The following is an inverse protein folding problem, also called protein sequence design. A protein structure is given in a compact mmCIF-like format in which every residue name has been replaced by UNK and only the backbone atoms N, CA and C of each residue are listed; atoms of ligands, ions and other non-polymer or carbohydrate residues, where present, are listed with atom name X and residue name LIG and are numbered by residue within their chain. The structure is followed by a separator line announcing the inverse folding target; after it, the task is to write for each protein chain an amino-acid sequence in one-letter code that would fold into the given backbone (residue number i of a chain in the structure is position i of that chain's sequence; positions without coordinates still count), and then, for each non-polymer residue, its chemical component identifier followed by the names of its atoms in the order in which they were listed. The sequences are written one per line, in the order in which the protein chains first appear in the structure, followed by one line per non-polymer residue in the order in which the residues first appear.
data_IF_505740238155
#
_entry.id   IF_505740238155
#
_cell.length_a   1.000
_cell.length_b   1.000
_cell.length_c   1.000
_cell.angle_alpha   90.00
_cell.angle_beta   90.00
_cell.angle_gamma   90.00
#
_symmetry.space_group_name_H-M   'P 1'
#
loop_
_entity.id
_entity.type
_entity.pdbx_description
1 polymer ?
#
# COMPACT_ATOMS: atom_id res chain seq x y z
N UNK A 1 11.04 30.51 5.17
CA UNK A 1 10.10 29.69 4.38
C UNK A 1 8.74 29.65 4.75
N UNK A 2 8.70 29.00 5.80
CA UNK A 2 7.41 28.29 6.65
C UNK A 2 6.19 29.76 6.66
N UNK A 3 6.79 31.14 6.23
CA UNK A 3 5.59 31.82 6.50
C UNK A 3 5.09 32.28 5.00
N UNK A 4 6.23 32.20 4.01
CA UNK A 4 5.56 31.70 2.52
C UNK A 4 4.64 30.95 1.96
N UNK A 5 4.67 30.27 2.44
CA UNK A 5 3.73 29.14 2.62
C UNK A 5 2.22 29.24 2.17
N UNK A 6 1.79 29.73 3.50
CA UNK A 6 0.68 30.25 3.64
C UNK A 6 -0.06 31.52 2.91
N UNK A 7 1.08 32.32 2.83
CA UNK A 7 0.39 33.88 1.96
C UNK A 7 0.55 33.39 0.17
N UNK A 8 1.14 32.74 0.25
CA UNK A 8 1.22 31.88 -1.58
C UNK A 8 -0.20 30.81 -1.64
N UNK A 9 -0.64 30.26 -0.62
CA UNK A 9 -2.08 29.59 -1.05
C UNK A 9 -3.23 30.27 -0.84
N UNK A 10 -2.98 31.51 -0.05
CA UNK A 10 -3.71 32.60 0.14
C UNK A 10 -4.12 33.23 -1.28
N UNK A 11 -2.93 33.67 -1.42
CA UNK A 11 -2.86 34.24 -3.06
C UNK A 11 -3.33 33.75 -4.23
N UNK A 12 -3.64 32.32 -4.30
CA UNK A 12 -4.11 31.14 -5.37
C UNK A 12 -2.56 31.15 -6.03
N UNK A 13 -1.56 31.20 -5.73
CA UNK A 13 0.00 31.20 -6.68
C UNK A 13 0.00 30.27 -6.78
N UNK A 14 -0.38 29.22 -5.66
CA UNK A 14 0.01 27.66 -6.26
C UNK A 14 -1.17 27.21 -5.67
N UNK A 15 -1.62 26.26 -6.67
CA UNK A 15 -2.43 24.85 -6.27
C UNK A 15 -1.63 24.18 -6.14
N UNK A 16 -1.64 23.89 -4.60
CA UNK A 16 -1.36 22.28 -4.11
C UNK A 16 -1.95 21.73 -4.99
N UNK A 17 -1.22 21.07 -5.87
CA UNK A 17 -1.89 19.49 -6.14
C UNK A 17 -2.17 18.56 -5.30
N UNK A 18 -3.51 18.24 -5.44
CA UNK A 18 -3.90 17.38 -3.86
C UNK A 18 -2.88 15.79 -4.68
N UNK A 19 -2.60 15.20 -3.69
CA UNK A 19 -1.63 14.50 -4.01
C UNK A 19 -1.89 13.31 -2.90
N UNK A 20 -2.99 12.79 -3.16
CA UNK A 20 -3.72 11.98 -2.63
C UNK A 20 -3.03 10.50 -2.55
N UNK A 21 -2.06 10.29 -3.36
CA UNK A 21 -0.72 9.43 -2.86
C UNK A 21 -0.23 8.79 -2.03
N UNK A 22 0.05 10.11 -1.06
CA UNK A 22 0.46 9.84 0.74
C UNK A 22 -0.56 8.89 1.51
N UNK A 23 -2.34 9.52 0.78
CA UNK A 23 -3.12 8.67 1.72
C UNK A 23 -3.42 6.96 1.04
N UNK A 24 -3.43 7.35 -0.19
CA UNK A 24 -3.13 5.53 -0.71
C UNK A 24 -2.14 4.93 -0.72
N UNK A 25 -0.66 5.64 -0.47
CA UNK A 25 0.64 4.59 -0.10
C UNK A 25 0.59 4.22 1.68
N UNK A 26 -0.50 5.46 2.28
CA UNK A 26 -0.63 5.21 3.67
C UNK A 26 -1.71 3.86 3.70
N UNK A 27 -2.43 4.28 3.19
CA UNK A 27 -3.87 3.12 3.12
C UNK A 27 -3.09 2.04 2.55
N UNK A 28 -2.34 1.96 1.82
CA UNK A 28 -1.69 0.42 1.37
C UNK A 28 -0.74 -0.48 2.77
N UNK A 29 -0.09 0.46 3.41
CA UNK A 29 0.85 -0.07 4.64
C UNK A 29 -0.27 -0.69 6.05
N UNK A 30 -1.73 -0.02 5.63
CA UNK A 30 -2.30 -0.07 6.63
C UNK A 30 -2.80 -1.40 6.39
N UNK A 31 -3.57 -1.93 5.16
CA UNK A 31 -3.92 -3.04 4.69
C UNK A 31 -3.38 -3.79 4.38
N UNK A 32 -1.56 -4.00 4.15
CA UNK A 32 -0.73 -5.03 4.19
C UNK A 32 -0.32 -5.70 5.73
N UNK A 33 -0.32 -4.41 6.74
CA UNK A 33 -0.70 -4.82 8.50
C UNK A 33 -1.80 -5.59 8.41
N UNK A 34 -2.75 -5.19 8.14
CA UNK A 34 -4.07 -5.67 8.79
C UNK A 34 -4.10 -7.18 7.82
N UNK A 35 -3.38 -7.64 6.98
CA UNK A 35 -3.72 -9.06 6.36
C UNK A 35 -2.61 -9.57 6.69
N UNK A 36 -1.39 -8.77 7.17
CA UNK A 36 -0.53 -9.92 8.00
C UNK A 36 -0.49 -10.14 9.57
N UNK A 37 -1.23 -9.34 10.02
CA UNK A 37 -2.12 -9.22 11.72
C UNK A 37 -2.63 -10.43 12.26
N UNK A 38 -4.07 -9.99 11.57
CA UNK A 38 -5.34 -10.59 11.84
C UNK A 38 -5.46 -11.85 11.31
N UNK A 39 -6.42 -12.64 11.85
CA UNK A 39 -6.84 -13.94 11.27
C UNK A 39 -6.15 -14.80 11.72
N UNK A 40 -5.13 -14.87 12.53
CA UNK A 40 -4.34 -15.66 13.06
C UNK A 40 -4.95 -16.55 14.39
N UNK A 41 -4.60 -17.51 14.53
CA UNK A 41 -4.28 -17.78 16.09
C UNK A 41 -3.26 -17.40 16.85
N UNK A 42 -2.44 -16.84 16.33
CA UNK A 42 -1.43 -15.96 17.61
C UNK A 42 -1.50 -14.52 17.29
N UNK A 43 -1.18 -13.82 18.00
CA UNK A 43 -1.22 -12.01 17.99
C UNK A 43 -0.04 -11.40 17.57
N UNK A 44 0.97 -12.68 17.43
CA UNK A 44 2.41 -12.16 16.22
C UNK A 44 2.24 -11.66 15.02
N UNK A 45 2.57 -10.75 14.34
CA UNK A 45 2.65 -11.00 13.11
C UNK A 45 3.46 -11.52 12.59
N UNK A 46 3.36 -11.98 11.04
CA UNK A 46 4.32 -12.83 10.86
C UNK A 46 5.77 -12.23 9.85
N UNK A 47 5.45 -11.22 9.82
CA UNK A 47 6.86 -10.23 9.07
C UNK A 47 6.75 -9.40 9.35
N UNK A 48 6.67 -8.68 10.38
CA UNK A 48 6.68 -6.90 10.42
C UNK A 48 7.84 -6.56 11.74
N UNK A 49 8.71 -7.55 12.01
CA UNK A 49 9.45 -6.96 13.40
C UNK A 49 10.59 -5.82 12.71
N UNK A 50 10.70 -5.48 11.43
CA UNK A 50 11.74 -4.33 10.79
C UNK A 50 10.78 -2.98 10.40
N UNK A 51 9.80 -2.99 10.75
CA UNK A 51 8.83 -1.69 10.19
C UNK A 51 8.09 -0.91 11.54
N UNK A 52 8.54 -1.39 12.74
CA UNK A 52 8.51 -0.61 13.77
C UNK A 52 9.41 -0.90 15.26
N UNK A 53 10.26 0.00 14.90
CA UNK A 53 11.41 -0.10 15.56
C UNK A 53 11.75 0.96 16.49
N UNK A 54 12.90 1.12 17.01
CA UNK A 54 13.50 2.69 17.63
C UNK A 54 14.34 2.93 16.38
N UNK A 55 14.90 2.63 15.35
CA UNK A 55 15.94 2.58 14.60
C UNK A 55 14.79 3.19 13.30
N UNK A 56 14.62 4.17 12.84
CA UNK A 56 14.10 4.84 12.07
C UNK A 56 14.69 4.50 10.49
N UNK A 57 16.03 4.26 10.59
CA UNK A 57 16.45 3.59 9.31
C UNK A 57 16.66 2.21 9.12
N UNK A 58 16.36 1.20 9.99
CA UNK A 58 15.89 -0.03 9.88
C UNK A 58 14.44 0.03 9.68
N UNK A 59 13.11 0.77 10.23
CA UNK A 59 12.22 0.51 9.70
C UNK A 59 12.14 1.10 8.21
N UNK A 60 12.78 2.12 7.31
CA UNK A 60 12.87 2.54 6.22
C UNK A 60 13.36 1.79 5.29
N UNK A 61 14.64 0.81 5.17
CA UNK A 61 15.07 -0.12 4.58
C UNK A 61 14.65 -1.42 4.61
N UNK A 62 13.60 -2.19 5.90
CA UNK A 62 13.00 -3.02 5.65
C UNK A 62 11.68 -3.04 5.03
N UNK A 63 11.19 -1.67 5.17
CA UNK A 63 9.82 -1.38 4.22
C UNK A 63 10.06 -1.27 2.70
N UNK A 64 11.30 -0.80 2.53
CA UNK A 64 11.70 -0.71 1.18
C UNK A 64 11.78 -1.54 0.50
N UNK A 65 12.88 -2.70 1.11
CA UNK A 65 13.02 -3.81 0.74
C UNK A 65 11.87 -4.80 0.43
N UNK A 66 11.14 -4.95 1.61
CA UNK A 66 9.63 -5.64 1.52
C UNK A 66 8.73 -5.20 0.30
N UNK A 67 8.25 -3.91 -0.02
CA UNK A 67 7.36 -3.34 -1.00
C UNK A 67 8.55 -3.37 -2.49
N UNK A 68 9.72 -3.33 -2.46
CA UNK A 68 10.54 -3.67 -3.57
C UNK A 68 10.88 -4.97 -4.10
N UNK A 69 11.52 -5.38 -3.76
CA UNK A 69 12.35 -7.16 -3.95
C UNK A 69 11.85 -8.17 -3.14
N UNK A 70 11.49 -7.88 -2.10
CA UNK A 70 10.76 -8.37 -0.93
C UNK A 70 9.41 -9.04 -1.14
N UNK A 71 9.11 -8.37 -1.79
CA UNK A 71 7.37 -8.43 -1.83
C UNK A 71 6.72 -9.57 -1.69
N UNK A 72 6.76 -10.41 -2.44
CA UNK A 72 6.27 -11.87 -2.61
C UNK A 72 6.52 -12.80 -1.34
N UNK A 73 8.16 -13.00 -0.91
CA UNK A 73 8.23 -13.61 -0.04
C UNK A 73 8.58 -12.94 0.95
N UNK A 74 8.58 -11.86 1.52
CA UNK A 74 8.48 -11.07 2.96
C UNK A 74 7.22 -10.44 2.83
N UNK A 75 6.09 -10.39 2.13
CA UNK A 75 4.80 -9.97 2.37
C UNK A 75 3.70 -10.69 1.94
N UNK A 76 3.99 -11.36 0.59
CA UNK A 76 2.50 -11.97 0.28
C UNK A 76 2.34 -13.80 0.92
N UNK A 77 3.83 -14.14 1.28
CA UNK A 77 4.08 -15.37 1.78
C UNK A 77 3.52 -15.73 3.02
N UNK A 78 3.04 -14.54 3.72
CA UNK A 78 2.96 -13.98 5.11
C UNK A 78 2.05 -13.78 5.71
N UNK A 79 1.14 -13.98 4.37
CA UNK A 79 -0.29 -13.11 5.08
C UNK A 79 -1.10 -14.56 5.59
N UNK A 80 -2.37 -13.99 6.68
CA UNK A 80 -3.00 -15.37 7.26
C UNK A 80 -3.51 -15.61 6.57
N UNK A 81 -4.07 -16.57 6.48
CA UNK A 81 -4.95 -17.65 5.61
C UNK A 81 -6.13 -17.02 5.21
N UNK A 82 -6.75 -16.31 5.95
CA UNK A 82 -8.09 -15.98 6.14
C UNK A 82 -8.25 -14.40 5.11
N UNK A 83 -7.03 -14.07 4.54
CA UNK A 83 -6.36 -13.05 3.78
C UNK A 83 -6.23 -13.93 2.18
N UNK A 84 -6.17 -15.31 2.31
CA UNK A 84 -5.44 -15.55 0.92
C UNK A 84 -6.21 -15.02 -0.25
N UNK A 85 -7.27 -14.51 -0.18
CA UNK A 85 -7.95 -14.14 -1.50
C UNK A 85 -7.61 -12.72 -2.00
N UNK A 86 -7.58 -12.18 -0.89
CA UNK A 86 -6.51 -10.39 -1.16
C UNK A 86 -5.45 -10.45 -1.46
N UNK A 87 -4.77 -11.57 -1.63
CA UNK A 87 -3.21 -11.45 -1.93
C UNK A 87 -3.02 -10.78 -3.73
N UNK A 88 -3.91 -11.16 -4.39
CA UNK A 88 -3.57 -10.55 -5.70
C UNK A 88 -4.07 -8.82 -5.67
N UNK A 89 -5.08 -8.69 -5.01
CA UNK A 89 -5.28 -7.49 -4.57
C UNK A 89 -3.79 -6.71 -4.36
N UNK A 90 -3.47 -6.91 -2.71
CA UNK A 90 -2.13 -6.75 -2.70
C UNK A 90 -0.96 -6.52 -3.78
N UNK A 91 -0.92 -7.32 -4.53
CA UNK A 91 0.01 -7.17 -5.87
C UNK A 91 -0.23 -5.77 -6.98
N UNK A 92 -1.73 -5.93 -7.04
CA UNK A 92 -2.17 -4.60 -7.91
C UNK A 92 -1.87 -3.43 -7.30
N UNK A 93 -2.66 -2.76 -5.92
CA UNK A 93 -2.04 -2.05 -5.67
C UNK A 93 -0.68 -1.53 -5.27
N UNK A 94 0.28 -2.18 -5.00
CA UNK A 94 1.78 -2.40 -5.00
C UNK A 94 2.13 -1.88 -6.35
N UNK A 95 1.88 -2.68 -7.41
CA UNK A 95 1.71 -1.85 -9.21
C UNK A 95 1.37 -1.27 -9.17
N UNK A 96 0.24 -0.57 -8.99
CA UNK A 96 -0.15 1.14 -9.22
C UNK A 96 0.54 1.93 -8.53
N UNK A 97 1.06 1.84 -6.95
CA UNK A 97 1.60 2.81 -6.09
C UNK A 97 2.72 2.95 -6.36
N UNK A 98 3.76 2.16 -6.79
CA UNK A 98 5.07 1.67 -6.55
C UNK A 98 5.75 1.02 -8.19
N UNK A 99 4.74 0.89 -9.20
CA UNK A 99 5.29 0.37 -10.74
C UNK A 99 5.64 -1.28 -10.42
N UNK A 100 6.10 -1.29 -11.80
CA UNK A 100 6.26 -3.12 -11.30
C UNK A 100 8.07 -3.21 -10.91
N UNK A 101 9.18 -2.42 -11.68
CA UNK A 101 10.18 -2.24 -10.89
C UNK A 101 10.98 -1.33 -10.51
N UNK A 102 12.22 -1.90 -10.33
CA UNK A 102 12.87 -0.41 -9.11
C UNK A 102 12.80 1.01 -9.75
N UNK A 103 13.04 1.07 -11.34
CA UNK A 103 12.94 1.63 -11.69
C UNK A 103 12.04 2.96 -11.95
N UNK A 104 10.63 2.61 -12.59
CA UNK A 104 9.42 2.57 -11.94
C UNK A 104 9.04 3.30 -10.01
N UNK A 105 9.51 2.53 -9.18
CA UNK A 105 9.67 2.96 -7.88
C UNK A 105 10.06 4.23 -7.55
N UNK A 106 10.85 4.68 -8.27
CA UNK A 106 11.67 5.95 -8.31
C UNK A 106 11.14 6.92 -9.49
N UNK A 107 9.96 6.47 -10.19
CA UNK A 107 9.51 7.07 -11.10
C UNK A 107 8.47 7.99 -9.98
N UNK A 108 7.85 8.84 -10.28
CA UNK A 108 6.51 9.20 -9.87
C UNK A 108 5.54 9.82 -10.52
N UNK A 109 4.44 9.03 -10.70
CA UNK A 109 3.25 9.23 -11.32
C UNK A 109 2.35 10.45 -10.70
N UNK A 110 1.78 11.33 -11.16
CA UNK A 110 0.75 11.99 -11.09
C UNK A 110 -0.14 11.44 -10.51
N UNK A 111 -0.46 12.03 -8.77
CA UNK A 111 -1.20 11.51 -8.00
C UNK A 111 -2.63 11.79 -8.39
N UNK A 112 -3.41 12.41 -9.30
CA UNK A 112 -5.28 12.24 -9.44
C UNK A 112 -4.80 11.15 -10.55
N UNK A 113 -3.61 10.22 -10.97
CA UNK A 113 -4.45 9.04 -11.71
C UNK A 113 -4.20 7.48 -11.17
N UNK A 114 -3.88 7.63 -9.45
CA UNK A 114 -4.02 6.52 -9.12
C UNK A 114 -5.25 6.26 -8.54
N UNK A 115 -6.51 7.32 -7.86
CA UNK A 115 -7.62 6.56 -7.38
C UNK A 115 -8.57 5.51 -8.20
N UNK A 116 -8.56 6.32 -9.54
CA UNK A 116 -9.52 5.23 -10.65
C UNK A 116 -8.61 4.03 -11.09
N UNK A 117 -7.61 3.29 -11.19
CA UNK A 117 -7.13 2.28 -10.83
C UNK A 117 -6.96 1.44 -9.33
N UNK A 118 -6.88 1.77 -8.48
CA UNK A 118 -7.00 1.38 -7.22
C UNK A 118 -8.57 1.00 -7.08
N UNK A 119 -9.50 2.19 -6.89
CA UNK A 119 -10.98 1.81 -7.27
C UNK A 119 -11.54 0.57 -7.75
N UNK A 120 -10.74 0.50 -9.09
CA UNK A 120 -10.82 -0.58 -10.08
C UNK A 120 -10.79 -2.09 -9.53
N UNK A 121 -9.22 -2.31 -9.26
CA UNK A 121 -8.79 -3.01 -8.63
C UNK A 121 -9.52 -3.79 -7.04
N UNK A 122 -10.28 -2.97 -6.52
CA UNK A 122 -11.31 -3.20 -5.32
C UNK A 122 -12.40 -3.71 -5.89
N UNK A 123 -13.48 -3.01 -7.01
CA UNK A 123 -14.02 -3.65 -7.96
C UNK A 123 -14.54 -4.94 -8.12
N UNK A 124 -12.77 -5.00 -9.44
CA UNK A 124 -12.32 -6.74 -9.52
C UNK A 124 -12.87 -7.56 -8.68
N UNK A 125 -12.08 -7.61 -7.45
CA UNK A 125 -12.08 -8.83 -6.38
C UNK A 125 -13.76 -8.48 -6.21
N UNK A 126 -14.20 -7.62 -5.66
CA UNK A 126 -15.54 -7.87 -5.30
C UNK A 126 -16.09 -8.84 -6.04
N UNK A 127 -16.04 -8.63 -7.17
CA UNK A 127 -17.32 -8.82 -8.66
C UNK A 127 -16.58 -10.01 -8.57
N UNK A 128 -15.14 -10.89 -8.64
CA UNK A 128 -14.29 -12.37 -8.14
C UNK A 128 -15.17 -12.83 -7.01
N UNK A 129 -15.60 -12.41 -5.96
CA UNK A 129 -16.07 -12.93 -4.56
C UNK A 129 -17.14 -13.04 -5.18
N UNK A 130 -18.32 -12.43 -5.36
CA UNK A 130 -19.73 -12.15 -5.85
C UNK A 130 -20.19 -13.12 -6.99
N UNK A 131 -18.96 -13.64 -7.94
CA UNK A 131 -18.98 -14.35 -9.08
C UNK A 131 -18.81 -16.02 -8.80
N UNK A 132 -17.60 -15.89 -7.05
CA UNK A 132 -17.65 -17.44 -6.71
C UNK A 132 -16.20 -17.97 -7.39
N UNK A 133 -15.31 -16.74 -8.08
CA UNK A 133 -14.32 -17.48 -8.61
C UNK A 133 -13.22 -17.62 -7.38
N UNK A 134 -13.48 -16.50 -6.20
CA UNK A 134 -12.77 -16.22 -4.99
C UNK A 134 -13.84 -16.85 -3.79
N UNK A 135 -13.19 -18.03 -2.84
CA UNK A 135 -13.84 -18.60 -2.29
C UNK A 135 -13.78 -17.16 -0.74
N UNK A 136 -14.69 -17.09 -0.18
CA UNK A 136 -14.65 -16.36 1.20
C UNK A 136 -14.99 -17.26 2.00
N UNK A 137 -13.91 -17.51 2.94
CA UNK A 137 -14.01 -18.30 4.12
C UNK A 137 -14.34 -17.21 5.15
N UNK A 138 -15.56 -17.96 5.78
CA UNK A 138 -16.12 -17.29 6.53
C UNK A 138 -15.80 -18.22 7.82
#
# INVERSE_FOLDING_TARGET
MAIKLPKNVSENKYSIKKSCRYDLESFFYVFLVGCLRYGRPSSEPANLNGWYTDDLLTNYNTKRIDITVGFEKNIIDHFSPSFDAVKDLARDFRKILFGSNLDQFISRPNSVELYDPIIHAFKNIITQIDERHIKNEN
#
